data_IF_351071697506
#
_entry.id   IF_351071697506
#
_cell.length_a   1.000
_cell.length_b   1.000
_cell.length_c   1.000
_cell.angle_alpha   90.00
_cell.angle_beta   90.00
_cell.angle_gamma   90.00
#
_symmetry.space_group_name_H-M   'P 1'
#
loop_
_entity.id
_entity.type
_entity.pdbx_description
1 polymer ?
#
# COMPACT_ATOMS: atom_id res chain seq x y z
N UNK A 1 6.89 15.37 -9.79
CA UNK A 1 5.32 14.64 -9.39
C UNK A 1 5.78 12.85 -10.01
N UNK A 2 6.29 12.41 -11.35
CA UNK A 2 6.53 11.37 -11.44
C UNK A 2 7.61 10.80 -10.80
N UNK A 3 8.61 11.68 -10.23
CA UNK A 3 9.78 11.24 -9.19
C UNK A 3 9.28 10.58 -8.08
N UNK A 4 8.43 10.99 -7.43
CA UNK A 4 7.34 10.53 -6.42
C UNK A 4 6.38 9.29 -6.56
N UNK A 5 5.81 9.46 -7.60
CA UNK A 5 4.87 8.20 -7.89
C UNK A 5 5.50 7.00 -7.80
N UNK A 6 7.12 7.33 -8.72
CA UNK A 6 8.09 5.95 -8.98
C UNK A 6 8.49 5.38 -8.04
N UNK A 7 9.15 6.78 -6.87
CA UNK A 7 9.92 6.12 -5.86
C UNK A 7 8.51 5.15 -4.78
N UNK A 8 7.02 5.59 -5.17
CA UNK A 8 6.54 4.63 -4.62
C UNK A 8 5.82 3.80 -4.65
N UNK A 9 5.63 3.33 -6.28
CA UNK A 9 5.97 2.40 -6.86
C UNK A 9 6.62 1.39 -6.65
N UNK A 10 8.21 1.78 -7.06
CA UNK A 10 9.52 1.08 -6.76
C UNK A 10 9.55 0.86 -5.13
N UNK A 11 8.97 1.06 -4.03
CA UNK A 11 8.74 0.77 -2.85
C UNK A 11 8.02 -0.53 -2.63
N UNK A 12 6.74 -0.24 -3.37
CA UNK A 12 5.22 -1.17 -3.29
C UNK A 12 5.98 -2.34 -3.89
N UNK A 13 6.66 -2.38 -4.64
CA UNK A 13 7.18 -3.54 -5.85
C UNK A 13 8.33 -4.35 -5.00
N UNK A 14 9.39 -3.09 -4.35
CA UNK A 14 10.10 -3.88 -3.27
C UNK A 14 10.13 -4.84 -2.01
N UNK A 15 8.51 -4.02 -1.23
CA UNK A 15 7.82 -4.87 -0.48
C UNK A 15 7.18 -6.21 -0.78
N UNK A 16 6.71 -6.00 -2.00
CA UNK A 16 6.04 -7.48 -3.03
C UNK A 16 7.13 -8.61 -2.80
N UNK A 17 8.80 -8.21 -3.31
CA UNK A 17 9.48 -9.13 -3.56
C UNK A 17 10.31 -9.34 -2.32
N UNK A 18 10.23 -8.69 -1.12
CA UNK A 18 11.10 -8.64 -0.26
C UNK A 18 10.13 -9.94 1.07
N UNK A 19 8.79 -8.99 1.48
CA UNK A 19 8.15 -9.33 2.39
C UNK A 19 6.85 -10.21 1.75
N UNK A 20 6.59 -10.71 0.66
CA UNK A 20 5.68 -11.66 0.38
C UNK A 20 4.33 -10.70 0.22
N UNK A 21 4.28 -9.54 0.19
CA UNK A 21 3.17 -8.94 0.27
C UNK A 21 2.56 -9.05 -1.31
N UNK A 22 1.29 -9.11 -0.91
CA UNK A 22 0.65 -9.24 -2.54
C UNK A 22 0.79 -7.49 -3.02
N UNK A 23 0.51 -7.58 -4.33
CA UNK A 23 0.57 -5.96 -4.86
C UNK A 23 -0.77 -5.44 -4.79
N UNK A 24 -1.44 -6.21 -4.25
CA UNK A 24 -3.19 -5.74 -4.61
C UNK A 24 -3.17 -5.81 -3.06
N UNK A 25 -2.75 -5.71 -2.47
CA UNK A 25 -3.00 -6.14 -0.70
C UNK A 25 -2.54 -4.55 -0.02
N UNK A 26 -3.18 -3.42 -0.54
CA UNK A 26 -3.19 -2.17 -0.70
C UNK A 26 -3.09 -1.83 1.24
N UNK A 27 -3.54 -2.62 2.01
CA UNK A 27 -3.85 -2.39 3.57
C UNK A 27 -2.25 -2.47 4.31
N UNK A 28 -1.98 -3.85 3.92
CA UNK A 28 -0.15 -4.43 3.85
C UNK A 28 0.41 -3.09 3.87
N UNK A 29 0.90 -2.92 2.36
CA UNK A 29 1.66 -2.02 1.69
C UNK A 29 1.69 -0.85 2.12
N UNK A 30 0.18 -0.33 2.82
CA UNK A 30 0.34 1.21 3.45
C UNK A 30 0.77 0.97 5.03
N UNK A 31 0.71 -0.08 5.73
CA UNK A 31 1.55 -0.76 6.84
C UNK A 31 3.00 -0.63 6.42
N UNK A 32 3.88 -1.59 5.58
CA UNK A 32 4.67 -1.57 5.23
C UNK A 32 5.59 0.07 4.94
N UNK A 33 4.79 0.85 4.25
CA UNK A 33 5.67 2.19 3.85
C UNK A 33 6.10 2.90 5.16
N UNK A 34 4.27 3.15 6.04
CA UNK A 34 4.69 3.67 6.86
C UNK A 34 5.23 3.40 7.90
N UNK A 35 5.41 2.15 8.59
CA UNK A 35 6.37 1.58 9.75
C UNK A 35 7.90 1.48 9.06
N UNK A 36 7.84 1.23 8.23
CA UNK A 36 8.94 0.58 7.34
C UNK A 36 9.31 -0.67 7.21
N UNK A 37 9.91 -1.69 6.53
CA UNK A 37 10.18 -3.05 6.05
C UNK A 37 10.34 -3.80 7.63
N UNK A 38 11.58 -3.34 8.22
CA UNK A 38 12.10 -3.94 9.54
C UNK A 38 11.04 -3.93 10.72
N UNK A 39 10.05 -2.62 11.02
CA UNK A 39 9.02 -2.51 11.85
C UNK A 39 7.86 -4.10 11.36
N UNK A 40 7.22 -3.81 10.53
CA UNK A 40 6.56 -4.20 9.49
C UNK A 40 6.57 -5.84 9.70
N UNK A 41 7.68 -6.05 9.18
CA UNK A 41 8.48 -7.84 9.12
C UNK A 41 8.38 -8.34 10.68
N UNK A 42 8.81 -7.65 11.76
CA UNK A 42 8.76 -8.10 13.13
C UNK A 42 6.96 -8.17 14.20
N UNK A 43 6.55 -7.62 12.93
CA UNK A 43 5.04 -7.75 13.28
C UNK A 43 3.86 -6.53 13.73
N UNK A 44 4.90 -5.70 13.28
CA UNK A 44 4.48 -4.20 14.14
C UNK A 44 3.26 -3.74 12.88
N UNK A 45 2.00 -2.97 13.79
CA UNK A 45 0.54 -3.06 13.04
C UNK A 45 0.79 -1.19 13.27
N UNK A 46 1.67 -0.32 13.87
CA UNK A 46 1.23 1.12 14.20
C UNK A 46 0.18 0.67 15.53
N UNK A 47 0.08 1.98 15.09
CA UNK A 47 -1.18 2.70 16.39
C UNK A 47 -2.72 2.31 15.86
N UNK A 48 -4.22 2.40 16.05
CA UNK A 48 -5.33 2.78 15.28
C UNK A 48 -5.41 3.60 14.77
N UNK A 49 -4.55 4.69 14.37
CA UNK A 49 -4.69 5.89 13.36
C UNK A 49 -4.30 5.51 12.61
N UNK A 50 -2.66 4.67 12.24
CA UNK A 50 -2.37 3.97 11.29
C UNK A 50 -3.34 2.99 10.25
N UNK A 51 -3.67 2.14 11.58
CA UNK A 51 -4.17 0.60 11.02
C UNK A 51 -5.85 1.93 10.50
N UNK A 52 -6.03 2.51 10.92
CA UNK A 52 -7.20 3.62 9.90
C UNK A 52 -7.28 4.06 9.16
N UNK A 53 -5.70 4.79 8.46
CA UNK A 53 -5.33 5.12 7.30
C UNK A 53 -4.96 3.98 6.46
N UNK A 54 -4.59 2.70 6.76
CA UNK A 54 -4.17 1.48 6.34
C UNK A 54 -5.75 1.42 5.01
N UNK A 55 -7.33 1.37 6.32
CA UNK A 55 -8.23 0.45 5.74
C UNK A 55 -8.50 1.84 4.89
N UNK A 56 -8.50 3.41 5.30
CA UNK A 56 -9.14 4.41 4.19
C UNK A 56 -8.54 4.21 2.76
N UNK A 57 -7.22 3.81 2.74
CA UNK A 57 -6.47 3.68 1.70
C UNK A 57 -6.46 2.57 0.71
N UNK A 58 -7.38 1.67 1.71
CA UNK A 58 -7.91 0.34 0.89
C UNK A 58 -8.63 0.53 0.07
N UNK A 59 -9.89 1.62 0.94
CA UNK A 59 -11.25 1.49 0.52
C UNK A 59 -11.04 2.54 -0.80
N UNK A 60 -9.90 3.32 -0.74
CA UNK A 60 -9.44 4.29 -2.06
C UNK A 60 -8.89 3.46 -3.09
N UNK A 61 -8.12 2.36 -2.61
CA UNK A 61 -7.67 1.88 -3.84
C UNK A 61 -8.58 1.06 -4.57
N UNK A 62 -10.09 0.80 -3.09
CA UNK A 62 -11.04 -0.25 -4.96
C UNK A 62 -11.78 0.55 -5.22
N UNK A 63 -12.32 2.09 -4.74
CA UNK A 63 -13.30 2.88 -5.30
C UNK A 63 -12.24 3.47 -7.20
N UNK A 64 -11.35 3.57 -7.01
CA UNK A 64 -9.95 3.93 -7.76
C UNK A 64 -9.79 2.62 -8.98
N UNK A 65 -10.06 1.46 -8.47
CA UNK A 65 -9.82 0.10 -9.42
C UNK A 65 -11.59 0.02 -10.16
N UNK A 66 -12.63 0.21 -9.11
CA UNK A 66 -13.81 0.37 -9.52
C UNK A 66 -14.11 1.43 -11.07
N UNK A 67 -14.10 2.63 -10.52
CA UNK A 67 -14.07 3.85 -11.77
C UNK A 67 -13.35 3.25 -12.93
N UNK A 68 -11.73 2.90 -12.69
CA UNK A 68 -11.19 2.33 -13.92
C UNK A 68 -11.52 1.59 -14.87
N UNK A 69 -12.47 0.35 -14.48
CA UNK A 69 -13.10 -0.78 -15.07
C UNK A 69 -13.87 -0.14 -15.64
N UNK A 70 -15.07 1.14 -15.21
CA UNK A 70 -15.67 2.05 -16.13
C UNK A 70 -15.35 2.85 -16.72
N UNK A 71 -14.24 3.03 -17.11
CA UNK A 71 -13.30 4.26 -17.67
C UNK A 71 -12.96 3.38 -19.13
N UNK A 72 -12.27 1.81 -19.09
CA UNK A 72 -12.33 1.35 -20.33
C UNK A 72 -13.24 1.61 -21.00
N UNK A 73 -12.52 1.42 -22.58
CA UNK A 73 -13.14 1.59 -23.47
C UNK A 73 -13.46 0.32 -23.93
#
# INVERSE_FOLDING_TARGET
FADAVDFVGWYHSKTADTLGVARNDTYNLYLAYYLGWNAYKRGSRGDADVQRYAHATEQMAQDYAAQLRQCAP
#
